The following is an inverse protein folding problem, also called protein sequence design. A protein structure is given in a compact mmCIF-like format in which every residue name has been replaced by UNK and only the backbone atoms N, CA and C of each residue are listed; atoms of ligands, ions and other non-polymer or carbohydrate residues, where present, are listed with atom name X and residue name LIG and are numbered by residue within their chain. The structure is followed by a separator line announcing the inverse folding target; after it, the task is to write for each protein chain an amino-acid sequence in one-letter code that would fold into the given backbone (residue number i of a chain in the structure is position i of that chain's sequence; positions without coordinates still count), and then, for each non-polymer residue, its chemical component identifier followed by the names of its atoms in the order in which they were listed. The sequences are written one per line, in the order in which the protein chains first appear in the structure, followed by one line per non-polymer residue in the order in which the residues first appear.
data_IF_621084763720
#
_entry.id   IF_621084763720
#
_cell.length_a   1.000
_cell.length_b   1.000
_cell.length_c   1.000
_cell.angle_alpha   90.00
_cell.angle_beta   90.00
_cell.angle_gamma   90.00
#
_symmetry.space_group_name_H-M   'P 1'
#
loop_
_entity.id
_entity.type
_entity.pdbx_description
1 polymer ?
#
# COMPACT_ATOMS: atom_id res chain seq x y z
N UNK A 1 -5.07 20.57 -0.05
CA UNK A 1 -5.15 20.20 1.04
C UNK A 1 -3.83 19.71 1.44
N UNK A 2 -3.37 20.38 2.32
CA UNK A 2 -1.79 20.03 2.67
C UNK A 2 -1.04 18.82 3.33
N UNK A 3 -0.16 18.01 2.87
CA UNK A 3 -0.09 16.75 3.59
C UNK A 3 1.02 17.20 4.84
N UNK A 4 0.44 17.43 5.84
CA UNK A 4 1.12 17.29 7.62
C UNK A 4 1.79 16.13 7.57
N UNK A 5 3.31 16.35 7.22
CA UNK A 5 4.36 15.34 7.39
C UNK A 5 4.65 15.17 9.01
N UNK A 6 4.33 14.12 9.06
CA UNK A 6 4.19 13.25 10.81
C UNK A 6 5.66 12.96 10.64
N UNK A 7 6.48 13.32 12.14
CA UNK A 7 7.60 12.57 12.53
C UNK A 7 8.11 10.87 12.49
N UNK A 8 8.70 9.96 12.22
CA UNK A 8 8.54 8.70 12.48
C UNK A 8 7.86 8.36 13.32
N UNK A 9 8.39 8.89 14.71
CA UNK A 9 8.19 8.21 15.74
C UNK A 9 6.67 8.30 16.24
N UNK A 10 5.59 9.29 15.50
CA UNK A 10 3.93 9.33 15.83
C UNK A 10 3.57 8.25 15.06
N UNK A 11 4.29 7.84 13.91
CA UNK A 11 3.88 6.68 12.78
C UNK A 11 4.04 5.06 13.46
N UNK A 12 5.35 5.05 14.04
CA UNK A 12 6.13 3.58 14.18
C UNK A 12 5.91 3.71 16.16
N UNK A 13 5.45 4.93 16.95
CA UNK A 13 5.20 4.58 18.42
C UNK A 13 7.30 4.85 18.39
N UNK A 14 6.54 5.53 20.07
CA UNK A 14 7.80 6.32 20.83
C UNK A 14 8.98 4.99 20.72
N UNK A 15 8.46 3.56 21.62
CA UNK A 15 9.70 2.48 21.67
C UNK A 15 10.31 2.16 20.71
N UNK A 16 9.83 1.61 20.07
CA UNK A 16 10.13 1.41 18.06
C UNK A 16 11.28 3.23 17.65
N UNK A 17 10.70 3.74 17.75
CA UNK A 17 11.60 4.94 16.94
C UNK A 17 13.17 4.83 17.95
N UNK A 18 12.44 4.68 19.55
CA UNK A 18 13.80 4.40 20.18
C UNK A 18 14.97 3.33 20.09
N UNK A 19 14.31 2.28 19.74
CA UNK A 19 15.26 0.95 19.38
C UNK A 19 16.05 1.59 17.94
N UNK A 20 15.07 1.89 17.25
CA UNK A 20 16.16 2.80 15.79
C UNK A 20 16.91 3.80 16.10
N UNK A 21 16.67 4.61 16.65
CA UNK A 21 17.56 5.40 17.54
C UNK A 21 19.05 5.30 17.93
N UNK A 22 18.48 4.19 18.43
CA UNK A 22 19.64 3.73 19.55
C UNK A 22 20.71 2.83 18.09
N UNK A 23 20.41 2.39 17.23
CA UNK A 23 21.11 1.46 16.29
C UNK A 23 21.94 1.95 15.05
N UNK A 24 21.35 3.37 15.01
CA UNK A 24 21.62 3.83 13.39
C UNK A 24 21.58 5.83 13.86
N UNK A 25 21.61 5.83 15.13
CA UNK A 25 21.58 7.31 15.32
C UNK A 25 22.69 8.07 14.89
N UNK A 26 22.31 9.41 14.54
CA UNK A 26 23.67 9.89 13.60
C UNK A 26 23.55 9.57 12.22
N UNK A 27 23.07 8.49 11.51
CA UNK A 27 23.35 8.36 10.57
C UNK A 27 22.10 8.61 9.53
N UNK A 28 21.71 8.99 8.10
CA UNK A 28 21.15 9.30 7.41
C UNK A 28 21.08 7.97 6.66
N UNK A 29 19.52 7.38 7.31
CA UNK A 29 19.24 6.15 6.47
C UNK A 29 18.38 6.75 5.11
N UNK A 30 19.21 6.25 4.29
CA UNK A 30 18.01 5.88 2.82
C UNK A 30 16.92 5.53 2.74
N UNK A 31 15.74 5.81 3.01
CA UNK A 31 14.62 4.89 2.61
C UNK A 31 14.10 5.23 0.93
N UNK A 32 14.25 4.24 0.56
CA UNK A 32 14.03 4.10 -0.53
C UNK A 32 12.39 4.05 -0.88
N UNK A 33 12.41 4.66 -2.07
CA UNK A 33 10.49 5.18 -2.43
C UNK A 33 10.15 3.55 -3.12
N UNK A 34 8.97 3.03 -1.55
CA UNK A 34 8.76 2.16 -1.36
C UNK A 34 7.29 1.95 -2.71
N UNK A 35 8.09 1.83 -4.42
CA UNK A 35 6.84 2.02 -5.09
C UNK A 35 6.33 0.87 -5.52
N UNK A 36 7.24 0.06 -5.49
CA UNK A 36 6.54 -1.56 -5.99
C UNK A 36 5.77 -1.41 -4.74
N UNK A 37 5.83 -1.76 -3.25
CA UNK A 37 5.37 -1.96 -2.49
C UNK A 37 3.82 -0.90 -2.40
N UNK A 38 3.79 0.20 -2.86
CA UNK A 38 2.78 1.07 -2.45
C UNK A 38 1.74 1.03 -4.31
N UNK A 39 2.05 -0.02 -5.45
CA UNK A 39 1.43 -0.65 -6.47
C UNK A 39 1.09 -1.30 -6.15
N UNK A 40 2.04 -2.27 -5.68
CA UNK A 40 0.83 -3.88 -5.21
C UNK A 40 -0.20 -3.29 -3.93
N UNK A 41 -0.09 -2.31 -2.80
CA UNK A 41 -1.46 -2.04 -1.81
C UNK A 41 -2.36 -1.66 -2.59
N UNK A 42 -2.18 -0.61 -4.15
CA UNK A 42 -2.58 -0.04 -4.73
C UNK A 42 -3.78 -1.42 -5.55
N UNK A 43 -3.25 -2.52 -6.13
CA UNK A 43 -3.47 -3.95 -6.87
C UNK A 43 -4.35 -4.57 -5.92
N UNK A 44 -4.29 -4.67 -4.77
CA UNK A 44 -4.81 -5.31 -3.85
C UNK A 44 -6.41 -4.63 -4.00
N UNK A 45 -5.81 -2.88 -3.24
CA UNK A 45 -7.50 -2.65 -3.08
C UNK A 45 -8.42 -2.79 -4.79
N UNK A 46 -7.79 -2.60 -5.69
CA UNK A 46 -8.21 -2.66 -6.65
C UNK A 46 -9.30 -4.03 -6.95
N UNK A 47 -8.22 -5.15 -6.70
CA UNK A 47 -9.02 -6.64 -6.82
C UNK A 47 -10.01 -6.63 -5.86
N UNK A 48 -10.31 -6.20 -4.29
CA UNK A 48 -11.21 -5.92 -3.44
C UNK A 48 -12.23 -5.21 -4.23
N UNK A 49 -11.98 -4.24 -4.67
CA UNK A 49 -13.48 -3.39 -4.97
C UNK A 49 -13.69 -4.04 -6.52
N UNK A 50 -13.03 -5.10 -7.23
CA UNK A 50 -13.38 -5.81 -8.09
C UNK A 50 -14.10 -6.78 -7.76
N UNK A 51 -13.93 -7.67 -6.52
CA UNK A 51 -14.43 -8.87 -5.44
C UNK A 51 -15.73 -8.15 -5.05
N UNK A 52 -15.71 -6.68 -5.26
CA UNK A 52 -17.58 -5.91 -4.48
C UNK A 52 -18.28 -5.69 -5.66
N UNK A 53 -17.90 -6.04 -6.63
CA UNK A 53 -18.63 -5.91 -8.12
C UNK A 53 -18.79 -4.54 -9.05
N UNK A 54 -17.34 -3.89 -8.83
CA UNK A 54 -17.35 -2.36 -9.42
C UNK A 54 -17.02 -3.05 -10.45
N UNK A 55 -17.72 -2.26 -11.57
CA UNK A 55 -17.18 -2.25 -13.06
C UNK A 55 -15.83 -1.68 -13.62
N UNK A 56 -15.11 -1.93 -14.42
CA UNK A 56 -14.38 -1.33 -15.54
C UNK A 56 -14.02 -0.03 -15.05
N UNK A 57 -14.75 0.77 -15.58
CA UNK A 57 -15.28 1.83 -15.48
C UNK A 57 -15.69 2.86 -14.12
N UNK A 58 -15.92 1.91 -13.62
CA UNK A 58 -15.84 2.28 -11.92
C UNK A 58 -14.76 3.04 -11.39
N UNK A 59 -14.16 1.42 -11.37
CA UNK A 59 -12.66 1.42 -10.73
C UNK A 59 -11.83 2.48 -11.85
N UNK A 60 -12.01 2.79 -12.96
CA UNK A 60 -11.17 3.45 -13.75
C UNK A 60 -11.52 4.80 -13.17
N UNK A 61 -12.69 5.03 -13.07
CA UNK A 61 -12.53 6.90 -12.65
C UNK A 61 -12.70 6.54 -10.42
N UNK A 62 -12.56 6.01 -10.20
CA UNK A 62 -12.38 5.34 -8.65
C UNK A 62 -11.22 6.06 -8.41
N UNK A 63 -9.93 5.21 -9.17
CA UNK A 63 -8.46 4.99 -9.17
C UNK A 63 -7.59 6.30 -10.13
N UNK A 64 -8.59 7.01 -10.43
CA UNK A 64 -8.19 7.69 -11.44
C UNK A 64 -7.33 7.37 -12.65
N UNK A 65 -7.13 5.76 -13.12
CA UNK A 65 -6.83 5.26 -14.28
C UNK A 65 -7.49 5.34 -15.18
N UNK A 66 -7.25 4.50 -16.67
CA UNK A 66 -7.56 3.79 -17.45
C UNK A 66 -7.87 2.85 -17.37
N UNK A 67 -9.25 2.41 -17.79
CA UNK A 67 -9.22 0.77 -17.99
C UNK A 67 -8.35 -0.28 -18.81
N UNK A 68 -7.68 0.45 -19.51
CA UNK A 68 -6.39 -0.90 -19.34
C UNK A 68 -5.64 -0.46 -18.34
N UNK A 69 -5.13 0.43 -17.83
CA UNK A 69 -4.34 0.27 -16.54
C UNK A 69 -4.79 -0.62 -15.55
N UNK A 70 -6.69 -0.76 -15.19
CA UNK A 70 -6.89 -1.50 -14.45
C UNK A 70 -6.82 -2.62 -14.78
N UNK A 71 -7.04 -3.49 -15.64
CA UNK A 71 -6.71 -4.48 -16.67
C UNK A 71 -5.50 -4.90 -16.03
N UNK A 72 -4.56 -3.95 -16.34
CA UNK A 72 -3.21 -4.36 -16.33
C UNK A 72 -2.51 -4.49 -14.59
N UNK A 73 -3.48 -3.66 -13.81
CA UNK A 73 -3.46 -3.92 -12.05
C UNK A 73 -3.91 -5.44 -11.85
N UNK A 74 -5.28 -5.65 -12.17
CA UNK A 74 -5.99 -6.99 -11.98
C UNK A 74 -5.11 -8.50 -12.58
N UNK A 75 -4.82 -8.47 -13.72
CA UNK A 75 -3.57 -9.25 -13.98
C UNK A 75 -2.76 -9.80 -13.23
N UNK A 76 -2.18 -8.52 -13.14
CA UNK A 76 -0.99 -8.55 -12.00
C UNK A 76 -1.17 -9.35 -10.97
N UNK A 77 -1.83 -9.50 -10.32
CA UNK A 77 -2.57 -9.19 -8.34
C UNK A 77 -3.18 -10.74 -8.82
N UNK A 78 -4.28 -10.78 -9.68
CA UNK A 78 -5.26 -11.88 -9.50
C UNK A 78 -4.62 -13.27 -9.14
N UNK A 79 -3.53 -13.49 -10.33
CA UNK A 79 -2.84 -15.18 -9.89
C UNK A 79 -2.54 -15.52 -8.34
N UNK A 80 -2.05 -14.50 -7.77
CA UNK A 80 -1.28 -13.80 -6.31
C UNK A 80 -2.76 -14.61 -5.07
N UNK A 81 -3.68 -14.41 -5.86
CA UNK A 81 -5.39 -14.25 -4.89
C UNK A 81 -5.57 -15.43 -4.19
N UNK A 82 -4.70 -16.27 -3.93
CA UNK A 82 -4.87 -17.77 -3.84
C UNK A 82 -3.65 -17.60 -2.22
N UNK A 83 -2.68 -16.64 -2.40
CA UNK A 83 -1.36 -17.23 -1.86
C UNK A 83 -1.63 -16.25 0.03
N UNK A 84 -1.44 -17.04 0.81
CA UNK A 84 -2.04 -16.55 2.23
C UNK A 84 -1.39 -15.55 2.28
N UNK A 85 0.02 -14.79 1.94
CA UNK A 85 0.42 -13.44 2.35
C UNK A 85 -0.02 -12.32 1.54
N UNK A 86 -0.85 -12.45 0.87
CA UNK A 86 -1.49 -11.54 0.01
C UNK A 86 -2.61 -11.19 0.82
N UNK A 87 -3.50 -12.16 2.14
CA UNK A 87 -4.92 -12.51 2.36
C UNK A 87 -3.81 -10.98 3.68
N UNK A 88 -3.28 -11.85 4.51
CA UNK A 88 -1.93 -10.99 5.27
C UNK A 88 -2.02 -9.87 5.58
N UNK A 89 -1.44 -9.22 4.33
CA UNK A 89 -1.41 -7.65 3.42
C UNK A 89 -2.64 -6.95 3.36
N UNK A 90 -3.64 -7.57 3.11
CA UNK A 90 -4.70 -7.35 2.63
C UNK A 90 -5.17 -6.79 4.32
N UNK A 91 -5.05 -7.83 5.26
CA UNK A 91 -5.77 -6.99 6.97
C UNK A 91 -4.57 -6.25 7.63
N UNK A 92 -3.52 -6.34 7.01
CA UNK A 92 -2.37 -5.23 7.60
C UNK A 92 -2.85 -4.39 6.76
N UNK A 93 -3.09 -4.07 5.28
CA UNK A 93 -3.34 -2.42 4.84
C UNK A 93 -4.64 -1.40 5.16
N UNK A 94 -5.73 -2.65 5.53
CA UNK A 94 -6.60 -2.21 6.07
C UNK A 94 -6.54 -1.56 7.33
N UNK A 95 -5.78 -2.03 8.17
CA UNK A 95 -5.40 -2.18 9.57
C UNK A 95 -4.54 -0.67 9.71
N UNK A 96 -3.93 0.03 8.66
CA UNK A 96 -3.07 1.26 8.55
C UNK A 96 -3.86 2.08 8.47
N UNK A 97 -5.08 2.12 7.94
CA UNK A 97 -5.68 3.36 7.32
C UNK A 97 -7.07 3.36 8.14
#
# INVERSE_FOLDING_TARGET
MGTTRLPVSQRIGMDDAKKLAALYGGELVKMPRCTKLLALARDIKILQDRRARLSGAQLALKYGMTERGIQKSLRRIEPHERQPWLKDMQASITAVL
#
